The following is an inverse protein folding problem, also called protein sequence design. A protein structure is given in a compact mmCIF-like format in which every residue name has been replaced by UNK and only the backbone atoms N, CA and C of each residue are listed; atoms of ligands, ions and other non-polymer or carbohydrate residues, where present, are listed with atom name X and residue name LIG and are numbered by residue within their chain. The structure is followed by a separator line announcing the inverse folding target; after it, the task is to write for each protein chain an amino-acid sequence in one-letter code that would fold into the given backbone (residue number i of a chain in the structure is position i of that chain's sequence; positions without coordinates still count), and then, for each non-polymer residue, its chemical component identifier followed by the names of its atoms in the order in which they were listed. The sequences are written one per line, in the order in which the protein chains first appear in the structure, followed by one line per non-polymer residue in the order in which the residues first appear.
data_IF_848783872045
#
_entry.id   IF_848783872045
#
_cell.length_a   1.000
_cell.length_b   1.000
_cell.length_c   1.000
_cell.angle_alpha   90.00
_cell.angle_beta   90.00
_cell.angle_gamma   90.00
#
_symmetry.space_group_name_H-M   'P 1'
#
loop_
_entity.id
_entity.type
_entity.pdbx_description
1 polymer ?
#
# COMPACT_ATOMS: atom_id res chain seq x y z
N UNK A 1 -5.89 -21.12 5.76
CA UNK A 1 -5.88 -19.85 4.93
C UNK A 1 -5.92 -18.68 5.26
N UNK A 2 -6.05 -18.65 7.20
CA UNK A 2 -5.32 -17.36 7.55
C UNK A 2 -4.03 -16.83 8.34
N UNK A 3 -3.45 -18.37 8.20
CA UNK A 3 -1.82 -18.01 8.66
C UNK A 3 -1.20 -18.12 7.75
N UNK A 4 -1.22 -18.82 6.21
CA UNK A 4 -0.78 -18.62 5.28
C UNK A 4 -0.58 -17.43 4.38
N UNK A 5 -1.66 -16.50 4.75
CA UNK A 5 -1.99 -15.23 3.80
C UNK A 5 -0.41 -14.14 4.83
N UNK A 6 -0.62 -14.27 5.82
CA UNK A 6 0.57 -13.64 6.84
C UNK A 6 2.10 -13.31 5.77
N UNK A 7 2.76 -12.33 6.07
CA UNK A 7 3.96 -12.24 5.49
C UNK A 7 5.07 -12.90 6.35
N UNK A 8 5.71 -13.87 6.03
CA UNK A 8 7.20 -14.19 6.48
C UNK A 8 7.78 -13.71 7.47
N UNK A 9 8.10 -12.17 7.79
CA UNK A 9 8.23 -11.23 8.80
C UNK A 9 7.21 -11.26 9.76
N UNK A 10 5.99 -11.08 9.13
CA UNK A 10 4.99 -11.12 10.52
C UNK A 10 5.11 -12.52 11.29
N UNK A 11 4.84 -13.58 10.52
CA UNK A 11 4.70 -15.02 11.15
C UNK A 11 5.84 -15.47 11.97
N UNK A 12 7.31 -14.80 11.20
CA UNK A 12 8.42 -14.96 12.29
C UNK A 12 8.15 -14.04 13.89
N UNK A 13 7.86 -12.81 13.53
CA UNK A 13 7.56 -11.95 14.52
C UNK A 13 6.38 -12.24 15.75
N UNK A 14 5.26 -13.14 15.38
CA UNK A 14 4.01 -13.51 15.59
C UNK A 14 4.48 -15.03 16.66
N UNK A 15 5.23 -15.84 15.83
CA UNK A 15 5.68 -17.09 16.97
C UNK A 15 7.05 -16.64 17.70
N UNK A 16 7.56 -15.40 17.65
CA UNK A 16 8.36 -14.78 18.79
C UNK A 16 7.69 -14.18 20.15
N UNK A 17 6.23 -13.73 19.93
CA UNK A 17 5.57 -12.77 20.50
C UNK A 17 5.11 -13.51 21.55
N UNK A 18 4.36 -15.23 20.30
CA UNK A 18 3.59 -15.62 20.98
C UNK A 18 4.62 -16.87 22.73
N UNK A 19 5.91 -16.77 22.27
CA UNK A 19 7.03 -17.10 23.14
C UNK A 19 7.07 -16.28 24.22
N UNK A 20 7.41 -15.10 24.57
CA UNK A 20 7.73 -13.94 25.36
C UNK A 20 6.29 -13.61 26.70
N UNK A 21 5.48 -14.04 26.38
CA UNK A 21 4.31 -13.37 27.31
C UNK A 21 3.51 -14.52 26.69
N UNK A 22 2.15 -13.92 28.29
CA UNK A 22 0.61 -14.26 28.11
C UNK A 22 -0.14 -13.96 26.81
N UNK A 23 -1.10 -15.18 26.20
CA UNK A 23 -1.75 -14.22 25.04
C UNK A 23 -2.84 -14.40 25.55
N UNK A 24 -3.57 -13.80 24.63
CA UNK A 24 -5.77 -13.92 25.02
C UNK A 24 -6.19 -14.31 23.97
N UNK A 25 -7.07 -14.41 23.85
CA UNK A 25 -8.43 -14.78 22.51
C UNK A 25 -9.53 -13.94 22.82
N UNK A 26 -10.27 -13.19 22.08
CA UNK A 26 -11.02 -12.15 21.74
C UNK A 26 -11.30 -10.92 22.47
N UNK A 27 -10.10 -10.31 22.71
CA UNK A 27 -10.03 -9.14 22.49
C UNK A 27 -7.90 -8.64 21.85
N UNK A 28 -7.77 -7.98 21.84
CA UNK A 28 -6.76 -6.98 21.38
C UNK A 28 -5.58 -7.15 22.81
N UNK A 29 -6.25 -6.63 23.74
CA UNK A 29 -5.37 -6.61 25.00
C UNK A 29 -6.11 -6.94 26.07
N UNK A 30 -5.05 -7.37 27.36
CA UNK A 30 -6.51 -7.75 28.26
C UNK A 30 -5.01 -7.28 29.44
N UNK A 31 -6.00 -7.40 30.69
CA UNK A 31 -4.76 -7.71 32.29
C UNK A 31 -3.92 -8.72 32.13
N UNK A 32 -4.35 -10.09 31.50
CA UNK A 32 -3.98 -10.97 31.65
C UNK A 32 -2.94 -11.47 30.51
N UNK A 33 -2.79 -10.66 28.99
CA UNK A 33 -2.05 -10.96 27.75
C UNK A 33 -2.55 -9.70 26.56
N UNK A 34 -1.75 -10.19 25.81
CA UNK A 34 -2.13 -9.57 24.29
C UNK A 34 -2.47 -10.80 23.44
N UNK A 35 -3.17 -10.41 22.26
CA UNK A 35 -3.63 -11.49 21.11
C UNK A 35 -2.29 -11.55 20.33
N UNK A 36 -2.42 -12.55 19.49
CA UNK A 36 -1.04 -13.23 18.97
C UNK A 36 -0.49 -12.03 17.61
N UNK A 37 -1.85 -11.17 17.40
CA UNK A 37 -1.17 -10.22 16.37
C UNK A 37 -0.67 -9.34 16.81
N UNK A 38 -1.04 -8.72 18.10
CA UNK A 38 -0.15 -7.73 19.28
C UNK A 38 0.98 -8.01 19.48
N UNK A 39 1.26 -9.08 19.78
CA UNK A 39 2.35 -9.38 19.70
C UNK A 39 3.66 -9.81 19.21
N UNK A 40 2.82 -9.76 17.52
CA UNK A 40 3.35 -10.13 16.79
C UNK A 40 3.75 -8.23 16.33
N UNK A 41 2.95 -7.49 16.33
CA UNK A 41 3.13 -5.94 15.52
C UNK A 41 4.59 -5.24 16.73
N UNK A 42 4.35 -5.72 18.30
CA UNK A 42 5.27 -4.88 19.02
C UNK A 42 7.46 -5.72 18.71
N UNK A 43 7.09 -6.82 18.24
CA UNK A 43 8.12 -7.40 17.13
C UNK A 43 8.44 -6.67 16.12
N UNK A 44 7.79 -5.47 14.99
CA UNK A 44 7.59 -4.76 13.92
C UNK A 44 7.10 -6.14 12.85
N UNK A 45 6.56 -7.04 12.94
CA UNK A 45 5.28 -7.28 12.23
C UNK A 45 4.27 -6.26 12.00
N UNK A 46 4.26 -6.24 10.58
CA UNK A 46 3.33 -5.26 10.07
C UNK A 46 2.42 -5.51 9.12
N UNK A 47 1.19 -5.91 9.03
CA UNK A 47 -0.07 -6.41 8.26
C UNK A 47 -1.24 -6.16 9.16
N UNK A 48 -2.48 -5.65 8.28
CA UNK A 48 -3.67 -5.72 8.52
C UNK A 48 -4.38 -6.73 9.16
N UNK A 49 -5.17 -6.17 10.59
CA UNK A 49 -5.46 -7.56 11.37
C UNK A 49 -6.45 -8.22 11.74
N UNK A 50 -7.93 -7.78 10.87
CA UNK A 50 -8.98 -7.86 10.74
C UNK A 50 -9.50 -9.37 10.37
N UNK A 51 -8.48 -10.19 9.38
CA UNK A 51 -8.90 -11.58 8.77
C UNK A 51 -8.29 -12.68 9.90
N UNK A 52 -6.83 -12.60 10.57
CA UNK A 52 -6.35 -13.06 11.47
C UNK A 52 -6.94 -13.22 12.62
N UNK A 53 -7.39 -11.91 12.88
CA UNK A 53 -8.00 -11.92 14.72
C UNK A 53 -9.47 -12.22 14.31
N UNK A 54 -10.05 -12.36 13.26
CA UNK A 54 -11.36 -13.05 13.11
C UNK A 54 -11.31 -14.58 13.28
N UNK A 55 -10.57 -15.09 12.30
CA UNK A 55 -9.85 -16.38 12.09
C UNK A 55 -9.39 -16.97 13.03
N UNK A 56 -8.77 -16.49 14.18
CA UNK A 56 -8.56 -16.74 15.79
C UNK A 56 -9.14 -16.71 16.48
N UNK A 57 -10.36 -15.89 17.25
CA UNK A 57 -11.49 -15.63 17.55
C UNK A 57 -12.42 -16.86 17.18
N UNK A 58 -12.48 -16.95 16.43
CA UNK A 58 -13.75 -18.20 15.69
C UNK A 58 -13.12 -19.46 16.06
N UNK A 59 -11.64 -19.85 15.64
CA UNK A 59 -11.27 -21.18 16.09
C UNK A 59 -11.08 -21.24 17.46
N UNK A 60 -10.68 -20.46 18.16
CA UNK A 60 -10.92 -20.65 19.72
C UNK A 60 -12.02 -20.31 20.75
N UNK A 61 -13.04 -19.96 19.92
CA UNK A 61 -14.61 -19.65 20.12
C UNK A 61 -14.53 -18.66 21.47
N UNK A 62 -13.72 -17.66 21.18
CA UNK A 62 -13.54 -16.84 22.22
C UNK A 62 -14.47 -15.30 22.24
N UNK A 63 -15.37 -15.62 22.70
CA UNK A 63 -17.10 -14.16 22.74
C UNK A 63 -16.21 -13.52 24.09
N UNK A 64 -15.51 -13.63 24.92
CA UNK A 64 -14.64 -12.58 25.83
C UNK A 64 -13.62 -12.76 25.96
N UNK A 65 -12.58 -11.82 26.26
CA UNK A 65 -11.13 -11.99 26.53
C UNK A 65 -11.09 -12.72 27.19
N UNK A 66 -10.19 -14.12 27.00
CA UNK A 66 -9.34 -14.95 28.17
C UNK A 66 -8.22 -15.61 27.84
N UNK A 67 -7.57 -16.08 28.60
CA UNK A 67 -6.03 -16.44 28.06
C UNK A 67 -6.44 -18.08 27.26
N UNK A 68 -5.41 -18.15 26.17
CA UNK A 68 -5.30 -19.13 25.35
C UNK A 68 -5.17 -20.21 25.87
N UNK A 69 -5.36 -21.50 26.10
CA UNK A 69 -4.87 -22.86 26.23
C UNK A 69 -3.71 -23.41 26.02
N UNK A 70 -3.24 -24.20 26.37
CA UNK A 70 -2.23 -24.48 25.88
C UNK A 70 -1.89 -25.64 24.45
N UNK A 71 -3.21 -25.99 24.33
CA UNK A 71 -3.48 -26.77 22.91
C UNK A 71 -3.79 -25.85 22.15
N UNK A 72 -4.28 -24.65 22.29
CA UNK A 72 -4.29 -23.79 21.10
C UNK A 72 -3.13 -23.12 20.79
N UNK A 73 -2.86 -22.90 21.75
CA UNK A 73 -1.07 -21.97 21.69
C UNK A 73 -0.38 -22.66 21.15
N UNK A 74 -0.31 -24.35 21.22
CA UNK A 74 0.80 -25.00 20.42
C UNK A 74 0.16 -25.49 18.77
N UNK A 75 -1.01 -25.78 18.81
CA UNK A 75 -1.54 -25.46 17.28
C UNK A 75 -1.32 -24.10 17.06
N UNK A 76 -1.18 -23.31 17.07
CA UNK A 76 -0.71 -21.71 16.60
C UNK A 76 0.99 -22.16 16.28
N UNK A 77 1.63 -22.35 17.45
CA UNK A 77 2.67 -22.57 16.90
C UNK A 77 3.05 -23.47 16.17
N UNK A 78 2.83 -24.65 15.65
CA UNK A 78 3.02 -25.58 15.24
C UNK A 78 2.50 -25.54 13.42
N UNK A 79 1.58 -24.32 13.34
CA UNK A 79 1.03 -23.71 11.95
C UNK A 79 1.41 -22.56 11.38
N UNK A 80 2.49 -21.89 12.19
CA UNK A 80 2.84 -20.97 11.70
C UNK A 80 4.64 -21.33 11.69
N UNK A 81 4.82 -22.57 12.55
CA UNK A 81 5.93 -23.20 11.63
C UNK A 81 5.84 -24.34 10.27
N UNK A 82 4.84 -24.64 10.44
CA UNK A 82 4.98 -25.26 9.27
C UNK A 82 4.55 -24.55 7.63
N UNK A 83 3.99 -23.79 7.98
CA UNK A 83 3.89 -22.31 6.94
C UNK A 83 5.01 -21.08 6.88
N UNK A 84 5.77 -21.15 7.62
CA UNK A 84 7.22 -20.67 7.80
C UNK A 84 8.19 -22.03 6.59
N UNK A 85 8.07 -22.91 7.17
CA UNK A 85 8.70 -23.97 6.15
C UNK A 85 8.40 -24.71 4.95
N UNK A 86 6.93 -24.16 4.72
CA UNK A 86 6.48 -24.15 2.59
C UNK A 86 7.00 -23.09 2.48
N UNK A 87 7.16 -22.04 2.86
CA UNK A 87 7.56 -20.94 2.22
C UNK A 87 9.22 -20.64 2.11
N UNK A 88 10.03 -21.60 3.12
CA UNK A 88 11.68 -21.55 2.37
C UNK A 88 11.76 -22.35 1.43
N UNK A 89 11.16 -23.45 1.68
CA UNK A 89 11.17 -24.77 0.44
C UNK A 89 10.77 -24.17 -0.56
N UNK A 90 9.53 -23.54 -0.53
CA UNK A 90 9.35 -22.78 -2.18
C UNK A 90 10.43 -22.02 -2.32
N UNK A 91 11.11 -20.85 -1.78
CA UNK A 91 12.35 -19.48 -1.94
C UNK A 91 13.14 -20.80 -2.05
N UNK A 92 13.51 -21.79 -1.98
CA UNK A 92 15.03 -22.70 -2.41
C UNK A 92 14.76 -23.63 -3.07
N UNK A 93 13.63 -23.43 -3.88
CA UNK A 93 13.19 -24.97 -4.90
C UNK A 93 13.97 -23.90 -6.27
N UNK A 94 13.65 -24.62 -7.21
CA UNK A 94 13.95 -24.37 -8.67
C UNK A 94 13.32 -23.12 -9.14
N UNK A 95 11.76 -22.93 -8.66
CA UNK A 95 11.28 -21.53 -8.98
C UNK A 95 11.65 -20.43 -8.33
N UNK A 96 12.01 -21.03 -7.11
CA UNK A 96 12.25 -19.73 -6.07
C UNK A 96 13.72 -19.57 -6.36
N UNK A 97 14.83 -19.59 -6.83
CA UNK A 97 15.95 -19.63 -7.58
C UNK A 97 15.56 -18.70 -8.78
N UNK A 98 14.68 -18.92 -9.80
CA UNK A 98 14.36 -18.54 -11.05
C UNK A 98 13.89 -17.07 -10.61
N UNK A 99 12.71 -16.54 -9.55
CA UNK A 99 12.26 -15.64 -9.24
C UNK A 99 13.73 -14.51 -8.50
N UNK A 100 14.64 -15.19 -7.80
CA UNK A 100 15.18 -14.57 -7.11
C UNK A 100 16.41 -14.19 -8.39
N UNK A 101 16.95 -14.80 -9.22
CA UNK A 101 17.82 -14.57 -10.29
C UNK A 101 16.56 -13.38 -11.00
N UNK A 102 15.66 -13.36 -11.33
CA UNK A 102 14.77 -12.12 -12.30
C UNK A 102 14.84 -10.91 -11.51
N UNK A 103 14.66 -11.11 -10.02
CA UNK A 103 14.68 -9.61 -9.13
C UNK A 103 16.10 -9.05 -9.09
N UNK A 104 17.20 -9.88 -9.47
CA UNK A 104 18.83 -9.35 -9.30
C UNK A 104 18.55 -8.81 -10.72
N UNK A 105 18.33 -9.04 -11.67
CA UNK A 105 18.37 -8.46 -13.39
C UNK A 105 17.62 -7.29 -13.33
N UNK A 106 16.21 -7.28 -12.57
CA UNK A 106 15.27 -5.92 -12.20
C UNK A 106 16.30 -4.74 -11.92
N UNK A 107 16.71 -5.37 -10.52
CA UNK A 107 17.56 -4.42 -9.80
C UNK A 107 18.76 -4.00 -10.38
N UNK A 108 19.26 -4.53 -10.85
CA UNK A 108 20.94 -3.86 -11.70
C UNK A 108 20.07 -3.35 -12.57
N UNK A 109 19.11 -3.34 -13.76
CA UNK A 109 18.75 -2.45 -14.40
C UNK A 109 17.90 -1.24 -13.96
N UNK A 110 17.40 -1.32 -13.19
CA UNK A 110 16.62 0.00 -12.24
C UNK A 110 18.24 0.82 -11.90
N UNK A 111 19.11 -0.12 -11.09
CA UNK A 111 20.44 0.80 -10.39
C UNK A 111 20.93 1.29 -12.02
N UNK A 112 21.25 0.45 -13.68
CA UNK A 112 21.86 1.32 -14.37
C UNK A 112 20.90 2.47 -15.03
N UNK A 113 19.75 1.97 -15.08
CA UNK A 113 18.86 3.37 -15.62
C UNK A 113 18.91 4.87 -14.29
N UNK A 114 19.08 3.99 -12.78
CA UNK A 114 19.85 5.23 -12.15
C UNK A 114 20.74 6.17 -12.27
N UNK A 115 21.63 5.33 -12.08
CA UNK A 115 22.74 5.90 -12.60
C UNK A 115 22.94 6.48 -13.84
N UNK A 116 22.88 5.85 -15.07
CA UNK A 116 22.18 7.05 -16.20
C UNK A 116 21.64 8.33 -16.36
N UNK A 117 21.02 8.17 -14.95
CA UNK A 117 19.60 9.16 -15.11
C UNK A 117 20.33 9.88 -13.86
N UNK A 118 21.71 10.12 -13.64
CA UNK A 118 22.25 11.11 -12.53
C UNK A 118 23.08 12.02 -13.44
N UNK A 119 22.75 12.86 -13.18
CA UNK A 119 23.79 14.00 -13.81
C UNK A 119 24.76 14.29 -13.53
N UNK A 120 25.35 13.95 -14.41
CA UNK A 120 26.84 14.51 -14.79
C UNK A 120 27.94 15.92 -14.12
N UNK A 121 27.82 15.80 -12.41
CA UNK A 121 28.09 17.02 -11.90
C UNK A 121 29.34 17.65 -13.03
N UNK A 122 29.40 18.35 -13.19
CA UNK A 122 30.37 19.25 -14.30
C UNK A 122 31.30 20.20 -12.84
N UNK A 123 31.84 20.50 -12.62
CA UNK A 123 32.32 21.46 -11.53
C UNK A 123 32.60 23.51 -12.11
N UNK A 124 31.48 23.58 -11.88
CA UNK A 124 31.01 25.20 -12.41
C UNK A 124 30.55 25.89 -10.96
N UNK A 125 31.53 26.65 -11.18
CA UNK A 125 31.40 27.79 -10.26
C UNK A 125 30.54 28.63 -9.99
N UNK A 126 29.77 28.92 -8.79
CA UNK A 126 28.89 30.14 -8.08
C UNK A 126 27.72 30.68 -9.66
N UNK A 127 26.75 29.86 -9.05
CA UNK A 127 25.54 30.98 -9.51
C UNK A 127 24.86 30.22 -8.78
N UNK A 128 24.43 30.26 -6.92
CA UNK A 128 22.72 30.00 -6.47
C UNK A 128 21.92 30.34 -7.46
N UNK A 129 21.04 29.32 -8.73
CA UNK A 129 19.89 29.94 -8.96
C UNK A 129 19.22 28.21 -7.97
N UNK A 130 18.37 28.64 -7.41
CA UNK A 130 17.15 27.71 -7.20
C UNK A 130 16.76 26.78 -7.81
N UNK A 131 17.45 25.62 -7.55
CA UNK A 131 16.98 24.80 -8.37
C UNK A 131 15.73 24.07 -7.56
N UNK A 132 14.27 24.02 -7.68
CA UNK A 132 13.20 23.82 -7.32
C UNK A 132 13.07 22.27 -7.46
N UNK A 133 13.14 21.93 -5.90
CA UNK A 133 12.92 20.08 -5.92
C UNK A 133 11.86 19.74 -6.89
N UNK A 134 11.33 18.78 -7.14
CA UNK A 134 10.10 17.91 -8.18
C UNK A 134 9.03 17.56 -7.05
N UNK A 135 8.24 18.64 -6.67
CA UNK A 135 6.99 18.85 -5.81
C UNK A 135 6.88 19.91 -5.56
N UNK A 136 5.65 20.61 -5.96
CA UNK A 136 4.99 21.57 -5.63
C UNK A 136 4.56 22.48 -4.00
N UNK A 137 5.20 23.33 -3.71
CA UNK A 137 4.75 23.31 -2.17
C UNK A 137 3.25 23.82 -2.06
N UNK A 138 2.75 22.94 -1.14
CA UNK A 138 1.44 23.22 -0.07
C UNK A 138 1.24 24.84 -0.04
N UNK A 139 0.23 25.44 -1.15
CA UNK A 139 -0.19 26.26 -1.11
C UNK A 139 -1.72 26.16 -1.15
N UNK A 140 -2.27 25.31 -0.23
CA UNK A 140 -3.63 25.75 -0.05
C UNK A 140 -4.07 26.51 0.91
N UNK A 141 -2.90 27.76 1.44
CA UNK A 141 -3.34 28.69 2.44
C UNK A 141 -3.34 29.69 1.52
N UNK A 142 -2.93 30.21 0.27
CA UNK A 142 -3.24 31.06 -1.16
C UNK A 142 -4.45 30.91 -1.84
N UNK A 143 -4.85 29.67 -2.09
CA UNK A 143 -6.12 29.56 -2.59
C UNK A 143 -7.09 29.56 -1.80
N UNK A 144 -7.74 29.11 -0.45
CA UNK A 144 -8.75 29.80 0.27
C UNK A 144 -9.57 30.82 0.31
N UNK A 145 -8.81 31.70 -0.66
CA UNK A 145 -9.11 33.19 -0.64
C UNK A 145 -10.22 32.79 -2.68
N UNK A 146 -10.49 32.03 -2.90
CA UNK A 146 -10.58 31.69 -4.66
C UNK A 146 -12.13 31.48 -4.32
N UNK A 147 -13.19 32.12 -4.91
CA UNK A 147 -14.63 31.14 -4.77
C UNK A 147 -14.34 30.10 -6.12
N UNK A 148 -14.75 29.04 -5.43
CA UNK A 148 -14.70 27.67 -6.00
C UNK A 148 -13.70 26.49 -5.83
N UNK A 149 -12.81 27.40 -4.67
CA UNK A 149 -11.74 26.39 -4.49
C UNK A 149 -12.03 25.27 -3.72
N UNK A 150 -13.60 25.01 -3.35
CA UNK A 150 -13.81 23.48 -2.67
C UNK A 150 -13.98 21.91 -3.84
N UNK A 151 -14.44 22.68 -5.10
CA UNK A 151 -14.47 21.67 -5.82
C UNK A 151 -12.98 21.58 -6.46
N UNK A 152 -11.85 22.24 -6.24
CA UNK A 152 -10.40 21.98 -6.55
C UNK A 152 -10.04 20.41 -5.93
N UNK A 153 -10.94 19.99 -5.15
CA UNK A 153 -10.26 19.01 -4.20
C UNK A 153 -10.45 17.83 -5.11
N UNK A 154 -10.68 17.68 -5.96
CA UNK A 154 -10.90 16.22 -7.25
C UNK A 154 -9.59 16.36 -7.80
N UNK A 155 -9.01 17.80 -8.14
CA UNK A 155 -8.02 17.99 -9.02
C UNK A 155 -6.44 18.34 -7.81
N UNK A 156 -5.84 17.25 -7.73
CA UNK A 156 -4.72 17.42 -6.45
C UNK A 156 -3.80 18.62 -6.55
N UNK A 157 -3.51 19.45 -7.62
CA UNK A 157 -2.91 19.69 -8.55
C UNK A 157 -3.62 21.19 -9.31
N UNK A 158 -2.97 22.26 -9.64
CA UNK A 158 -3.10 23.46 -10.01
C UNK A 158 -2.80 23.47 -11.61
N UNK A 159 -1.76 22.53 -11.81
CA UNK A 159 -1.71 22.21 -13.24
C UNK A 159 -2.74 21.45 -14.19
N UNK A 160 -3.17 19.95 -13.33
CA UNK A 160 -4.30 19.21 -13.77
C UNK A 160 -5.53 20.27 -14.24
N UNK A 161 -5.85 21.14 -13.39
CA UNK A 161 -7.20 22.05 -13.16
C UNK A 161 -6.95 23.05 -14.59
N UNK A 162 -6.15 22.98 -14.77
CA UNK A 162 -5.63 24.27 -15.97
C UNK A 162 -5.80 23.38 -17.06
N UNK A 163 -5.02 22.39 -17.37
CA UNK A 163 -4.89 21.33 -18.72
C UNK A 163 -6.26 20.67 -18.50
N UNK A 164 -7.30 21.04 -17.87
CA UNK A 164 -8.56 20.21 -18.02
C UNK A 164 -8.87 21.10 -18.57
N UNK A 165 -9.11 22.59 -18.43
CA UNK A 165 -9.91 23.76 -18.80
C UNK A 165 -9.71 24.00 -19.88
N UNK A 166 -8.18 23.85 -20.49
CA UNK A 166 -8.11 23.95 -21.32
C UNK A 166 -8.04 22.70 -22.54
N UNK A 167 -8.24 21.20 -21.98
CA UNK A 167 -8.86 20.38 -23.04
C UNK A 167 -10.65 20.74 -23.14
N UNK A 168 -11.19 21.33 -22.33
CA UNK A 168 -12.87 21.80 -22.25
C UNK A 168 -12.63 22.72 -23.79
N UNK A 169 -12.23 23.45 -23.58
CA UNK A 169 -11.97 25.11 -24.95
C UNK A 169 -11.69 24.56 -26.21
N UNK A 170 -11.09 23.51 -25.85
CA UNK A 170 -10.28 22.81 -27.26
C UNK A 170 -11.45 21.75 -27.90
N UNK A 171 -12.76 20.84 -26.97
CA UNK A 171 -13.75 20.39 -27.38
C UNK A 171 -14.71 21.10 -27.81
N UNK A 172 -14.46 21.90 -26.87
CA UNK A 172 -15.85 23.60 -27.73
C UNK A 172 -15.62 23.66 -28.68
N UNK A 173 -14.16 24.36 -29.48
CA UNK A 173 -13.85 24.23 -30.40
C UNK A 173 -14.02 23.70 -31.81
N UNK A 174 -13.87 22.14 -31.16
CA UNK A 174 -14.33 20.84 -32.43
C UNK A 174 -15.35 20.08 -31.90
N UNK A 175 -16.54 20.61 -31.69
CA UNK A 175 -17.61 20.00 -31.58
C UNK A 175 -18.70 20.61 -32.67
N UNK A 176 -18.26 22.05 -33.30
CA UNK A 176 -18.92 22.75 -34.33
C UNK A 176 -18.77 22.07 -35.60
N UNK A 177 -19.11 20.19 -35.89
CA UNK A 177 -19.72 20.20 -36.96
C UNK A 177 -20.80 19.09 -36.69
N UNK A 178 -21.99 19.06 -36.46
CA UNK A 178 -23.12 18.11 -36.62
C UNK A 178 -23.92 18.67 -38.24
N UNK A 179 -24.05 17.65 -39.28
CA UNK A 179 -24.66 17.71 -40.53
C UNK A 179 -25.89 18.61 -40.54
N UNK A 180 -26.35 19.05 -41.57
CA UNK A 180 -27.30 19.47 -42.19
C UNK A 180 -28.13 17.99 -42.82
N UNK A 181 -29.30 17.93 -42.16
CA UNK A 181 -30.50 17.44 -41.98
C UNK A 181 -31.54 18.07 -42.64
N UNK A 182 -32.06 18.27 -44.00
CA UNK A 182 -33.09 19.42 -44.48
C UNK A 182 -34.45 18.97 -43.68
N UNK A 183 -34.85 20.43 -42.71
CA UNK A 183 -36.41 20.47 -43.11
C UNK A 183 -37.05 20.16 -43.98
N UNK A 184 -37.90 19.56 -44.67
CA UNK A 184 -39.14 19.29 -45.60
C UNK A 184 -40.69 18.75 -45.05
N UNK A 185 -41.40 19.29 -44.68
CA UNK A 185 -42.54 19.40 -44.92
C UNK A 185 -43.72 20.44 -44.47
N UNK A 186 -44.21 21.20 -44.97
CA UNK A 186 -45.41 21.47 -45.16
C UNK A 186 -45.93 22.86 -44.23
N UNK A 187 -46.36 24.15 -44.61
CA UNK A 187 -47.88 24.67 -44.19
C UNK A 187 -47.94 25.79 -45.25
N UNK A 188 -48.85 26.07 -46.00
CA UNK A 188 -49.79 26.89 -46.71
C UNK A 188 -49.31 28.11 -46.78
#
# INVERSE_FOLDING_TARGET
MSIEALPPATKQAMLEGVRSGPIIAGAYTSPDGTCPMLAAHRRGGRTSLDTFARAWDGYTRAHRPRLVTERELRTLRSMLEASLGEGEAAATGALGRAIAEHRQVREREARSAAAEAAPAIRPAASRRTHATAPGDPDRSRELRGRPGWAWLRVFRRLDDYEAALAQTRTQEAGGSKRPAALAGASSN
#
